data_IF_302177271356
#
_entry.id   IF_302177271356
#
_cell.length_a   1.000
_cell.length_b   1.000
_cell.length_c   1.000
_cell.angle_alpha   90.00
_cell.angle_beta   90.00
_cell.angle_gamma   90.00
#
_symmetry.space_group_name_H-M   'P 1'
#
loop_
_entity.id
_entity.type
_entity.pdbx_description
1 polymer ?
#
# COMPACT_ATOMS: atom_id res chain seq x y z
N UNK A 1 -28.28 -9.54 6.57
CA UNK A 1 -27.92 -10.37 5.73
C UNK A 1 -26.74 -11.49 5.33
N UNK A 2 -27.62 -12.13 4.39
CA UNK A 2 -26.81 -13.43 3.42
C UNK A 2 -25.57 -12.92 3.57
N UNK A 3 -24.42 -13.78 3.72
CA UNK A 3 -22.53 -13.61 3.60
C UNK A 3 -22.85 -14.18 1.82
N UNK A 4 -22.45 -12.97 1.22
CA UNK A 4 -22.12 -13.25 -0.08
C UNK A 4 -20.57 -13.96 -0.37
N UNK A 5 -20.33 -14.43 -1.24
CA UNK A 5 -18.96 -14.74 -1.64
C UNK A 5 -18.14 -16.03 -0.56
N UNK A 6 -18.72 -16.46 0.16
CA UNK A 6 -19.06 -17.56 1.18
C UNK A 6 -18.07 -18.66 0.49
N UNK A 7 -16.90 -19.33 1.05
CA UNK A 7 -16.39 -20.70 0.20
C UNK A 7 -17.35 -22.01 0.76
N UNK A 8 -17.77 -22.59 -0.41
CA UNK A 8 -18.64 -23.77 0.36
C UNK A 8 -17.65 -24.95 0.51
N UNK A 9 -17.22 -25.02 2.43
CA UNK A 9 -16.34 -26.13 2.18
C UNK A 9 -17.08 -27.52 2.70
N UNK A 10 -16.77 -28.61 2.10
CA UNK A 10 -17.49 -29.67 2.52
C UNK A 10 -17.06 -30.14 3.83
N UNK A 11 -16.31 -29.91 4.88
CA UNK A 11 -16.08 -30.77 5.74
C UNK A 11 -16.13 -29.14 7.03
N UNK A 12 -17.39 -29.24 7.62
CA UNK A 12 -17.73 -28.00 8.63
C UNK A 12 -16.86 -28.04 10.41
N UNK A 13 -16.44 -29.38 10.27
CA UNK A 13 -15.82 -29.40 11.48
C UNK A 13 -14.44 -29.52 11.38
N UNK A 14 -13.70 -29.57 10.44
CA UNK A 14 -12.94 -29.38 9.89
C UNK A 14 -12.37 -27.58 9.93
N UNK A 15 -13.58 -26.81 9.62
CA UNK A 15 -13.42 -25.79 9.25
C UNK A 15 -13.70 -25.04 11.07
N UNK A 16 -14.44 -25.60 11.90
CA UNK A 16 -14.10 -25.16 12.76
C UNK A 16 -13.14 -25.45 13.89
N UNK A 17 -12.22 -26.66 13.50
CA UNK A 17 -11.06 -27.00 13.96
C UNK A 17 -9.75 -25.70 13.57
N UNK A 18 -9.71 -25.19 12.28
CA UNK A 18 -8.96 -25.04 11.60
C UNK A 18 -9.15 -23.40 12.07
N UNK A 19 -10.42 -22.93 13.03
CA UNK A 19 -10.90 -21.42 13.07
C UNK A 19 -10.07 -21.45 14.82
N UNK A 20 -10.54 -22.58 15.32
CA UNK A 20 -10.27 -22.82 16.58
C UNK A 20 -8.38 -22.64 16.90
N UNK A 21 -8.09 -22.82 15.91
CA UNK A 21 -6.46 -22.81 15.65
C UNK A 21 -5.61 -21.69 15.46
N UNK A 22 -6.50 -20.80 14.28
CA UNK A 22 -6.12 -19.23 14.55
C UNK A 22 -6.71 -18.47 15.81
N UNK A 23 -7.66 -19.14 16.34
CA UNK A 23 -7.95 -17.75 17.26
C UNK A 23 -7.24 -18.14 18.47
N UNK A 24 -6.49 -19.08 18.99
CA UNK A 24 -5.50 -19.21 19.83
C UNK A 24 -3.71 -18.79 19.20
N UNK A 25 -3.81 -18.19 18.17
CA UNK A 25 -2.71 -17.86 17.68
C UNK A 25 -2.53 -16.15 18.44
N UNK A 26 -1.43 -15.50 18.05
CA UNK A 26 -1.20 -14.01 18.57
C UNK A 26 -1.88 -13.25 17.06
N UNK A 27 -2.22 -12.05 17.66
CA UNK A 27 -2.66 -11.21 16.64
C UNK A 27 -1.67 -10.59 15.80
N UNK A 28 -1.63 -10.16 14.40
CA UNK A 28 -0.61 -9.52 13.70
C UNK A 28 -0.09 -8.42 14.02
N UNK A 29 -1.21 -7.71 14.16
CA UNK A 29 -1.33 -6.37 14.66
C UNK A 29 -1.86 -5.56 15.85
N UNK A 30 -1.35 -4.81 16.61
CA UNK A 30 -1.49 -4.62 17.96
C UNK A 30 -2.38 -3.10 17.95
N UNK A 31 -3.68 -3.12 18.87
CA UNK A 31 -4.81 -1.96 18.88
C UNK A 31 -4.34 -0.70 18.66
N UNK A 32 -2.99 -0.50 19.85
CA UNK A 32 -2.39 0.59 19.68
C UNK A 32 -2.16 0.93 17.65
N UNK A 33 -1.60 0.17 17.23
CA UNK A 33 -1.14 0.30 15.30
C UNK A 33 -2.52 0.89 14.77
N UNK A 34 -3.65 -0.04 15.06
CA UNK A 34 -4.91 0.46 14.94
C UNK A 34 -5.73 1.86 15.07
N UNK A 35 -5.07 2.45 16.31
CA UNK A 35 -5.85 3.56 16.41
C UNK A 35 -4.35 4.91 15.98
N UNK A 36 -3.94 4.53 16.00
CA UNK A 36 -2.69 4.95 15.03
C UNK A 36 -2.91 5.77 13.56
N UNK A 37 -2.88 4.23 13.18
CA UNK A 37 -3.59 4.45 11.79
C UNK A 37 -4.76 5.09 11.47
N UNK A 38 -5.70 5.00 12.08
CA UNK A 38 -6.78 5.87 12.23
C UNK A 38 -7.17 7.26 12.50
N UNK A 39 -5.72 7.35 13.42
CA UNK A 39 -5.62 8.92 13.34
C UNK A 39 -5.01 9.43 12.20
N UNK A 40 -4.08 8.90 11.54
CA UNK A 40 -3.39 9.23 10.27
C UNK A 40 -4.62 9.37 9.23
N UNK A 41 -5.49 8.44 9.02
CA UNK A 41 -6.34 8.57 8.35
C UNK A 41 -7.62 9.60 8.59
N UNK A 42 -7.64 10.10 9.57
CA UNK A 42 -8.45 11.61 10.15
C UNK A 42 -7.61 12.60 9.43
N UNK A 43 -6.48 12.63 9.65
CA UNK A 43 -6.00 13.78 9.10
C UNK A 43 -5.84 13.72 7.43
N UNK A 44 -5.85 12.91 6.82
CA UNK A 44 -5.90 12.71 5.18
C UNK A 44 -7.35 13.10 4.91
N UNK A 45 -8.32 13.11 5.78
CA UNK A 45 -9.93 13.32 5.56
C UNK A 45 -10.02 14.69 5.66
N UNK A 46 -8.60 15.10 6.73
CA UNK A 46 -9.02 16.68 6.80
C UNK A 46 -7.80 17.44 5.67
N UNK A 47 -6.95 16.77 4.60
CA UNK A 47 -6.24 16.92 3.67
C UNK A 47 -5.04 17.81 4.55
N UNK A 48 -4.61 17.18 5.48
CA UNK A 48 -3.21 17.60 6.19
C UNK A 48 -2.52 16.22 5.88
N UNK A 49 -2.75 15.22 4.95
CA UNK A 49 -2.22 14.70 4.49
C UNK A 49 -2.93 13.42 3.60
N UNK A 50 -1.76 12.73 2.58
CA UNK A 50 -2.18 12.06 1.26
C UNK A 50 -2.22 10.66 1.79
N UNK A 51 -3.00 9.41 1.52
CA UNK A 51 -2.98 8.26 1.15
C UNK A 51 -1.98 7.84 0.25
N UNK A 52 -1.27 6.98 0.45
CA UNK A 52 -0.78 6.06 -1.25
C UNK A 52 -1.32 4.91 0.06
N UNK A 53 -1.76 4.07 -1.26
CA UNK A 53 -2.02 2.59 -0.99
C UNK A 53 -2.23 1.98 -1.91
N UNK A 54 -1.08 0.78 -2.06
CA UNK A 54 -0.47 -0.22 -2.86
C UNK A 54 -0.28 -1.95 -2.82
N UNK A 55 0.30 -2.16 -3.69
CA UNK A 55 0.78 -3.95 -3.76
C UNK A 55 -0.40 -4.59 -4.13
N UNK A 56 -0.31 -6.05 -4.27
CA UNK A 56 -0.66 -7.22 -4.81
C UNK A 56 -1.82 -6.67 -5.09
N UNK A 57 -2.64 -7.66 -6.59
CA UNK A 57 -4.39 -7.74 -6.45
C UNK A 57 -4.71 -8.79 -5.94
N UNK A 58 -3.46 -10.25 -5.33
CA UNK A 58 -3.57 -10.83 -4.29
C UNK A 58 -2.76 -11.71 -4.35
N UNK A 59 -2.18 -12.17 -3.07
CA UNK A 59 -0.68 -12.97 -2.51
C UNK A 59 -0.92 -14.23 -2.91
N UNK A 60 -0.17 -14.65 -3.48
CA UNK A 60 -0.14 -16.71 -3.72
C UNK A 60 1.15 -16.86 -2.75
N UNK A 61 0.73 -18.13 -2.12
CA UNK A 61 1.43 -19.10 -1.39
C UNK A 61 2.73 -19.68 -2.23
N UNK A 62 2.41 -19.59 -3.55
CA UNK A 62 3.61 -20.05 -4.55
C UNK A 62 4.98 -18.84 -4.96
N UNK A 63 4.21 -17.41 -4.59
CA UNK A 63 5.07 -16.53 -4.72
C UNK A 63 5.83 -15.45 -3.50
N UNK A 64 5.57 -16.23 -2.20
CA UNK A 64 6.01 -15.95 -1.21
C UNK A 64 7.75 -15.64 -1.26
N UNK A 65 8.32 -14.54 -1.51
CA UNK A 65 9.91 -14.37 -0.92
C UNK A 65 9.79 -13.33 -0.56
N UNK A 66 10.92 -13.09 0.24
CA UNK A 66 11.97 -12.14 0.99
C UNK A 66 11.81 -11.16 -0.21
N UNK A 67 12.74 -11.23 -1.41
CA UNK A 67 12.46 -10.35 -2.22
C UNK A 67 11.19 -9.85 -2.70
N UNK A 68 10.24 -10.55 -3.09
CA UNK A 68 8.97 -9.72 -3.95
C UNK A 68 8.49 -8.89 -2.99
N UNK A 69 8.62 -8.98 -1.50
CA UNK A 69 7.77 -8.30 -0.33
C UNK A 69 8.99 -6.96 -0.23
N UNK A 70 9.88 -7.21 -0.07
CA UNK A 70 11.38 -6.36 -0.13
C UNK A 70 10.97 -5.15 -1.51
N UNK A 71 10.91 -5.33 -2.88
CA UNK A 71 10.37 -5.00 -3.85
C UNK A 71 9.40 -4.08 -4.19
N UNK A 72 8.59 -5.14 -3.64
CA UNK A 72 7.30 -4.07 -3.38
C UNK A 72 7.03 -3.18 -2.25
N UNK A 73 7.64 -3.28 -1.52
CA UNK A 73 8.01 -2.22 -0.36
C UNK A 73 8.63 -0.95 -0.48
N UNK A 74 9.69 -1.42 -1.77
CA UNK A 74 10.53 0.19 -2.04
C UNK A 74 10.12 0.78 -2.96
N UNK A 75 8.96 0.18 -3.97
CA UNK A 75 8.27 0.68 -4.75
C UNK A 75 7.37 1.93 -4.11
N UNK A 76 6.77 1.36 -2.97
CA UNK A 76 5.73 1.95 -2.11
C UNK A 76 6.00 3.35 -1.29
N UNK A 77 7.52 2.70 -0.99
CA UNK A 77 8.59 4.19 -0.45
C UNK A 77 8.88 4.86 -1.72
N UNK A 78 9.49 4.59 -2.62
CA UNK A 78 9.56 5.40 -3.67
C UNK A 78 8.44 6.41 -4.31
N UNK A 79 7.44 6.16 -4.45
CA UNK A 79 6.25 6.52 -4.66
C UNK A 79 5.81 7.54 -3.63
N UNK A 80 5.88 7.35 -2.09
CA UNK A 80 5.51 7.55 -1.15
C UNK A 80 6.82 9.15 -0.90
N UNK A 81 7.74 9.18 -1.37
CA UNK A 81 8.78 10.40 -1.54
C UNK A 81 8.40 11.16 -2.52
N UNK A 82 7.98 10.96 -3.31
CA UNK A 82 7.90 11.30 -4.77
C UNK A 82 6.27 12.23 -4.25
N UNK A 83 4.99 11.94 -4.14
CA UNK A 83 3.94 12.09 -3.08
C UNK A 83 3.99 13.54 -2.22
N UNK A 84 4.97 12.88 -1.53
CA UNK A 84 5.18 14.10 -0.61
C UNK A 84 6.21 15.44 -0.75
N UNK A 85 6.93 15.42 -1.63
CA UNK A 85 7.26 16.25 -2.34
C UNK A 85 6.49 16.87 -3.28
N UNK A 86 5.77 16.06 -4.10
CA UNK A 86 4.90 17.34 -4.76
C UNK A 86 3.61 17.80 -3.98
N UNK A 87 3.55 16.92 -3.19
CA UNK A 87 2.15 17.54 -2.47
C UNK A 87 2.66 18.09 -1.29
N UNK A 88 3.61 18.43 -0.73
CA UNK A 88 3.88 19.28 0.36
C UNK A 88 3.41 18.77 1.69
N UNK A 89 2.81 17.61 1.87
CA UNK A 89 1.47 17.22 2.86
C UNK A 89 2.44 15.56 3.36
N UNK A 90 2.49 14.82 4.41
CA UNK A 90 2.54 13.63 4.66
C UNK A 90 1.94 12.70 4.08
N UNK A 91 2.45 11.37 3.72
CA UNK A 91 1.99 10.48 3.29
C UNK A 91 1.84 9.11 3.77
N UNK A 92 0.34 9.30 4.32
CA UNK A 92 0.36 7.75 5.24
C UNK A 92 0.65 6.86 4.04
N UNK A 93 1.50 5.53 4.30
CA UNK A 93 1.39 4.40 3.34
C UNK A 93 0.36 3.19 3.96
N UNK A 94 -0.51 2.58 3.25
CA UNK A 94 -1.15 1.19 3.21
C UNK A 94 -0.50 0.30 2.32
N UNK A 95 0.16 -1.12 2.33
CA UNK A 95 0.24 -1.97 1.86
C UNK A 95 -0.95 -2.84 1.65
N UNK A 96 -0.98 -3.29 0.37
CA UNK A 96 -1.56 -4.31 0.29
C UNK A 96 -0.77 -5.87 0.47
N UNK A 97 -0.45 -6.23 1.41
CA UNK A 97 0.87 -7.60 1.58
C UNK A 97 0.03 -7.51 2.90
N UNK A 98 0.23 -8.94 3.24
CA UNK A 98 0.46 -9.74 4.24
C UNK A 98 -1.32 -9.79 4.92
N UNK A 99 -2.00 -10.31 3.85
CA UNK A 99 -3.30 -11.19 4.32
C UNK A 99 -4.33 -11.29 2.72
N UNK A 100 -4.17 -10.59 1.74
CA UNK A 100 -4.64 -10.42 0.45
C UNK A 100 -4.83 -11.71 -0.16
N UNK A 101 -5.30 -12.97 0.35
CA UNK A 101 -5.51 -13.73 -0.23
C UNK A 101 -6.44 -14.43 -0.55
N UNK A 102 -7.65 -13.85 -0.23
CA UNK A 102 -9.31 -14.22 -0.72
C UNK A 102 -9.20 -13.25 -2.42
N UNK A 103 -10.23 -13.78 -3.06
CA UNK A 103 -10.95 -13.30 -4.58
C UNK A 103 -12.37 -13.64 -4.57
N UNK A 104 -12.69 -12.40 -4.52
CA UNK A 104 -14.39 -12.49 -5.34
C UNK A 104 -13.85 -12.85 -6.77
N UNK A 105 -15.57 -13.92 -6.67
CA UNK A 105 -15.91 -14.68 -8.23
C UNK A 105 -17.11 -13.78 -8.13
N UNK A 106 -17.33 -13.37 -9.61
CA UNK A 106 -18.50 -13.45 -10.42
C UNK A 106 -19.20 -14.63 -10.62
N UNK A 107 -18.86 -16.13 -10.75
CA UNK A 107 -19.53 -17.04 -10.55
C UNK A 107 -19.05 -18.73 -9.72
N UNK A 108 -20.03 -19.42 -9.09
CA UNK A 108 -19.32 -20.18 -8.39
C UNK A 108 -18.18 -21.49 -9.07
N UNK A 109 -18.84 -21.53 -10.40
CA UNK A 109 -17.97 -22.50 -11.45
C UNK A 109 -17.21 -21.91 -12.24
N UNK A 110 -15.80 -22.45 -12.56
CA UNK A 110 -15.38 -22.14 -13.70
C UNK A 110 -15.39 -22.98 -15.15
N UNK A 111 -15.54 -23.03 -16.31
CA UNK A 111 -15.86 -23.30 -17.61
C UNK A 111 -14.11 -23.80 -17.87
N UNK A 112 -13.60 -24.83 -18.62
CA UNK A 112 -12.53 -24.75 -19.09
C UNK A 112 -12.67 -26.32 -20.38
N UNK A 113 -12.57 -26.63 -21.66
CA UNK A 113 -12.42 -27.33 -22.55
C UNK A 113 -13.44 -28.57 -21.75
N UNK A 114 -14.86 -28.00 -21.73
CA UNK A 114 -16.09 -28.71 -21.17
C UNK A 114 -16.49 -29.28 -19.72
N UNK A 115 -14.72 -29.01 -18.87
CA UNK A 115 -15.14 -29.77 -17.56
C UNK A 115 -15.52 -28.42 -16.71
N UNK A 116 -16.39 -28.79 -15.76
CA UNK A 116 -17.12 -27.39 -14.75
C UNK A 116 -16.35 -27.88 -13.43
N UNK A 117 -15.54 -26.60 -12.85
CA UNK A 117 -14.81 -27.05 -11.69
C UNK A 117 -15.35 -25.88 -10.70
N UNK A 118 -15.37 -25.66 -9.04
CA UNK A 118 -15.19 -24.27 -8.52
C UNK A 118 -14.65 -23.62 -8.61
N UNK A 119 -14.91 -22.19 -8.89
CA UNK A 119 -13.75 -21.64 -9.30
C UNK A 119 -12.28 -21.13 -8.36
N UNK A 120 -11.88 -20.66 -8.93
CA UNK A 120 -10.65 -20.56 -7.61
C UNK A 120 -10.69 -19.11 -6.88
N UNK A 121 -10.49 -19.20 -5.66
CA UNK A 121 -11.51 -18.01 -4.96
C UNK A 121 -10.11 -17.36 -4.55
N UNK A 122 -8.89 -17.86 -4.82
CA UNK A 122 -7.86 -17.04 -3.96
C UNK A 122 -6.98 -18.22 -2.81
N UNK A 123 -5.68 -18.17 -2.63
CA UNK A 123 -4.90 -19.50 -1.90
C UNK A 123 -4.95 -19.65 -0.41
N UNK A 124 -5.94 -18.71 0.00
CA UNK A 124 -6.67 -19.03 1.64
C UNK A 124 -8.02 -20.32 0.94
N UNK A 125 -8.40 -19.97 0.54
CA UNK A 125 -9.45 -20.81 0.15
C UNK A 125 -9.39 -22.39 -0.67
N UNK A 126 -8.68 -22.26 -2.00
CA UNK A 126 -8.65 -22.95 -2.70
C UNK A 126 -7.18 -23.36 -3.70
N UNK A 127 -6.41 -23.87 -4.60
CA UNK A 127 -5.42 -24.07 -5.52
C UNK A 127 -6.39 -23.32 -6.56
N UNK A 128 -4.85 -23.19 -7.07
CA UNK A 128 -4.99 -22.20 -8.45
C UNK A 128 -5.18 -22.63 -9.66
N UNK A 129 -4.49 -24.50 -9.47
CA UNK A 129 -4.67 -25.79 -10.77
C UNK A 129 -5.98 -25.44 -11.02
N UNK A 130 -6.58 -26.05 -12.42
CA UNK A 130 -7.78 -26.56 -12.82
C UNK A 130 -7.68 -27.74 -12.75
N UNK A 131 -7.61 -28.53 -11.15
CA UNK A 131 -8.05 -30.30 -11.02
C UNK A 131 -9.01 -30.16 -10.00
N UNK A 132 -9.92 -31.10 -10.05
CA UNK A 132 -10.93 -31.39 -9.17
C UNK A 132 -10.62 -31.41 -7.85
N UNK A 133 -9.12 -32.08 -7.57
CA UNK A 133 -8.75 -31.72 -6.11
C UNK A 133 -8.07 -30.35 -5.74
N UNK A 134 -7.35 -29.59 -6.41
CA UNK A 134 -7.14 -28.16 -6.00
C UNK A 134 -7.98 -27.57 -5.92
N UNK A 135 -9.43 -27.48 -6.27
CA UNK A 135 -10.82 -26.72 -6.96
C UNK A 135 -11.13 -26.89 -5.30
N UNK A 136 -11.13 -28.20 -4.47
CA UNK A 136 -12.04 -28.25 -3.14
C UNK A 136 -11.45 -26.82 -2.18
N UNK A 137 -12.53 -26.88 -1.89
CA UNK A 137 -12.01 -25.87 -0.62
C UNK A 137 -11.69 -26.38 0.76
N UNK A 138 -10.20 -25.58 1.28
CA UNK A 138 -9.51 -26.51 2.17
C UNK A 138 -9.39 -25.51 3.22
N UNK A 139 -9.96 -25.38 4.48
CA UNK A 139 -9.80 -24.88 6.01
C UNK A 139 -8.15 -24.50 6.36
N UNK A 140 -7.70 -25.32 6.06
CA UNK A 140 -6.25 -25.64 6.65
C UNK A 140 -5.32 -24.81 6.01
N UNK A 141 -5.56 -23.95 4.95
CA UNK A 141 -5.37 -22.74 3.92
C UNK A 141 -5.58 -21.52 4.78
N UNK A 142 -6.85 -21.66 5.61
CA UNK A 142 -6.35 -20.38 6.36
C UNK A 142 -5.29 -20.29 7.20
N UNK A 143 -5.21 -20.89 8.10
CA UNK A 143 -3.74 -21.18 8.81
C UNK A 143 -2.54 -21.25 8.36
N UNK A 144 -2.25 -21.63 6.69
CA UNK A 144 -1.19 -21.43 6.22
C UNK A 144 -1.41 -19.58 5.77
N UNK A 145 -2.31 -19.51 5.43
CA UNK A 145 -2.65 -17.92 5.25
C UNK A 145 -2.24 -17.13 6.17
N UNK A 146 -2.29 -17.48 7.58
CA UNK A 146 -1.95 -16.59 8.49
C UNK A 146 -0.43 -16.99 8.90
N UNK A 147 0.16 -17.69 8.47
CA UNK A 147 1.44 -18.04 9.08
C UNK A 147 2.42 -17.15 8.11
N UNK A 148 2.24 -17.14 6.79
CA UNK A 148 2.33 -16.78 5.62
C UNK A 148 2.31 -14.73 6.01
N UNK A 149 1.10 -14.69 6.15
CA UNK A 149 0.35 -12.85 6.98
C UNK A 149 1.93 -12.15 8.08
N UNK A 150 1.81 -13.18 8.92
CA UNK A 150 2.90 -13.23 9.85
C UNK A 150 4.18 -12.76 9.66
N UNK A 151 4.56 -13.88 9.04
CA UNK A 151 6.19 -13.62 8.27
C UNK A 151 6.45 -12.46 7.37
N UNK A 152 5.46 -12.24 6.53
CA UNK A 152 5.75 -11.12 5.66
C UNK A 152 5.29 -9.43 6.58
N UNK A 153 5.02 -9.67 7.80
CA UNK A 153 4.70 -8.39 8.48
C UNK A 153 5.60 -8.08 9.43
N UNK A 154 6.30 -9.22 9.92
CA UNK A 154 7.38 -9.21 10.53
C UNK A 154 8.36 -8.70 9.34
N UNK A 155 8.90 -9.46 8.19
CA UNK A 155 9.55 -8.90 7.51
C UNK A 155 9.72 -7.56 7.44
N UNK A 156 8.21 -7.04 7.11
CA UNK A 156 7.94 -5.46 6.71
C UNK A 156 8.68 -4.85 7.72
N UNK A 157 8.29 -5.49 9.07
CA UNK A 157 8.59 -4.14 10.27
C UNK A 157 10.32 -4.10 10.30
N UNK A 158 10.91 -4.89 9.97
CA UNK A 158 12.53 -5.04 9.90
C UNK A 158 12.49 -4.09 8.95
N UNK A 159 12.22 -4.50 7.50
CA UNK A 159 13.06 -3.04 7.25
C UNK A 159 12.14 -1.68 7.94
N UNK A 160 11.00 -1.91 8.03
CA UNK A 160 10.77 -0.46 8.80
C UNK A 160 11.90 0.18 9.93
N UNK A 161 12.13 -0.67 10.23
CA UNK A 161 12.64 -0.02 11.97
C UNK A 161 14.87 -0.42 11.76
N UNK A 162 14.83 -1.68 10.86
CA UNK A 162 16.47 -1.60 10.23
C UNK A 162 17.14 -0.34 9.45
N UNK A 163 16.48 0.49 9.29
CA UNK A 163 17.16 1.41 8.18
C UNK A 163 17.26 1.20 6.96
N UNK A 164 16.27 0.38 6.35
CA UNK A 164 16.27 0.13 5.20
C UNK A 164 15.49 1.39 4.10
N UNK A 165 14.04 1.41 4.96
CA UNK A 165 13.40 3.24 4.88
C UNK A 165 14.19 4.19 4.96
N UNK A 166 15.59 4.26 5.22
CA UNK A 166 15.97 5.42 5.19
C UNK A 166 16.13 6.70 4.32
N UNK A 167 15.53 7.76 3.74
CA UNK A 167 15.72 8.69 3.02
C UNK A 167 16.91 8.78 1.43
N UNK A 168 18.10 8.38 2.62
CA UNK A 168 19.50 8.48 1.52
C UNK A 168 18.66 7.34 0.49
N UNK A 169 18.73 6.51 0.80
CA UNK A 169 18.80 5.24 0.11
C UNK A 169 17.33 4.82 -0.93
N UNK A 170 16.24 5.73 -0.30
CA UNK A 170 15.12 5.45 -1.17
C UNK A 170 15.50 6.97 -2.85
N UNK A 171 16.27 7.81 -1.72
CA UNK A 171 16.55 8.71 -3.04
C UNK A 171 17.50 8.19 -4.27
N UNK A 172 18.84 7.49 -3.77
CA UNK A 172 19.08 7.00 -4.74
C UNK A 172 18.67 5.89 -5.60
N UNK A 173 18.11 4.46 -4.67
CA UNK A 173 17.04 4.11 -5.70
C UNK A 173 15.78 4.67 -6.72
N UNK A 174 15.62 5.97 -6.56
CA UNK A 174 14.74 6.81 -7.70
C UNK A 174 15.88 7.18 -8.63
N UNK A 175 16.86 7.87 -8.09
CA UNK A 175 18.00 8.05 -9.39
C UNK A 175 18.36 6.79 -10.04
N UNK A 176 18.19 5.56 -9.36
CA UNK A 176 18.49 4.30 -10.57
C UNK A 176 17.66 4.10 -11.13
N UNK A 177 16.52 4.26 -10.77
CA UNK A 177 15.45 3.57 -11.69
C UNK A 177 15.15 4.59 -12.90
N UNK A 178 15.35 6.19 -12.90
CA UNK A 178 15.59 6.76 -13.55
C UNK A 178 16.74 7.55 -14.52
N UNK A 179 18.24 6.56 -14.21
CA UNK A 179 18.60 6.80 -15.20
C UNK A 179 18.68 6.06 -16.97
N UNK A 180 17.57 5.68 -16.70
CA UNK A 180 17.79 4.17 -17.81
C UNK A 180 16.04 4.98 -18.34
N UNK A 181 15.53 6.33 -18.17
CA UNK A 181 14.30 6.54 -19.29
C UNK A 181 14.15 8.21 -19.02
N UNK A 182 13.33 8.72 -20.23
CA UNK A 182 13.47 9.61 -20.42
C UNK A 182 12.54 10.88 -19.51
N UNK A 183 11.31 10.35 -19.28
CA UNK A 183 10.52 10.80 -17.57
C UNK A 183 11.85 10.80 -16.43
N UNK A 184 12.71 10.53 -16.27
CA UNK A 184 13.96 10.35 -15.34
C UNK A 184 14.26 12.09 -14.99
N UNK A 185 14.49 12.68 -15.95
CA UNK A 185 15.29 14.14 -16.39
C UNK A 185 14.00 15.00 -15.90
N UNK A 186 12.52 14.94 -16.01
CA UNK A 186 11.75 16.14 -15.36
C UNK A 186 12.18 15.45 -13.58
N UNK A 187 12.29 14.32 -13.22
CA UNK A 187 12.18 14.24 -12.00
C UNK A 187 13.14 14.37 -11.13
N UNK A 188 14.37 14.35 -11.92
CA UNK A 188 15.87 14.86 -11.33
C UNK A 188 15.67 16.18 -10.90
N UNK A 189 15.06 17.22 -11.83
CA UNK A 189 14.76 18.27 -11.31
C UNK A 189 14.14 18.63 -10.36
N UNK A 190 12.68 17.83 -9.95
CA UNK A 190 11.96 17.97 -9.18
C UNK A 190 12.98 17.59 -7.53
N UNK A 191 13.93 16.77 -7.69
CA UNK A 191 14.45 16.25 -6.98
C UNK A 191 16.05 16.96 -6.41
N UNK A 192 16.12 17.92 -7.46
CA UNK A 192 17.38 19.08 -7.00
C UNK A 192 16.34 20.22 -6.59
N UNK A 193 15.38 20.10 -6.21
CA UNK A 193 14.41 20.99 -5.57
C UNK A 193 14.52 20.85 -4.25
N UNK A 194 14.21 19.24 -4.02
CA UNK A 194 14.37 18.63 -2.65
C UNK A 194 15.33 18.59 -1.70
N UNK A 195 16.44 18.73 -2.67
CA UNK A 195 18.04 18.28 -2.05
C UNK A 195 18.68 20.06 -1.42
N UNK A 196 18.14 21.11 -2.37
CA UNK A 196 17.89 22.56 -2.06
C UNK A 196 17.05 22.97 -0.83
N UNK A 197 15.94 22.43 -0.48
CA UNK A 197 14.75 22.21 0.48
C UNK A 197 15.69 21.47 1.67
N UNK A 198 16.74 21.29 2.07
CA UNK A 198 17.44 20.60 3.63
C UNK A 198 16.57 21.38 4.74
N UNK A 199 16.04 20.46 5.43
CA UNK A 199 15.25 21.41 6.52
C UNK A 199 15.86 22.52 7.50
N UNK A 200 15.47 23.46 7.16
CA UNK A 200 15.55 25.23 8.03
C UNK A 200 15.66 24.68 9.22
N UNK A 201 16.70 23.78 10.01
CA UNK A 201 17.30 23.88 10.95
C UNK A 201 18.84 23.51 11.05
N UNK A 202 19.15 24.31 11.07
CA UNK A 202 20.89 23.89 11.15
C UNK A 202 21.26 24.52 12.21
N UNK A 203 21.36 23.55 13.34
CA UNK A 203 22.19 23.63 14.49
C UNK A 203 23.38 22.48 14.18
N UNK A 204 24.57 22.58 14.21
CA UNK A 204 25.31 21.63 14.12
C UNK A 204 25.67 20.61 15.45
N UNK A 205 24.84 19.54 15.07
CA UNK A 205 24.45 18.16 16.32
C UNK A 205 23.25 17.69 16.86
N UNK A 206 22.40 17.91 16.01
CA UNK A 206 21.22 17.28 16.16
C UNK A 206 20.57 16.09 15.37
N UNK A 207 20.58 15.26 16.19
CA UNK A 207 20.15 13.55 15.23
C UNK A 207 18.77 13.76 14.37
N UNK A 208 18.96 12.69 13.52
CA UNK A 208 17.42 13.34 12.56
C UNK A 208 16.34 12.79 13.31
N UNK A 209 15.19 13.36 13.65
CA UNK A 209 14.24 12.95 13.91
C UNK A 209 13.37 11.81 14.02
N UNK A 210 13.54 10.25 14.56
CA UNK A 210 13.12 9.13 14.08
C UNK A 210 11.41 9.50 13.56
N UNK A 211 11.37 8.75 12.78
CA UNK A 211 9.66 8.49 12.35
C UNK A 211 8.61 8.23 12.78
N UNK A 212 8.20 9.34 13.49
CA UNK A 212 7.15 9.29 14.86
C UNK A 212 6.89 10.33 15.45
N UNK A 213 7.48 11.21 15.29
CA UNK A 213 7.48 12.69 16.61
C UNK A 213 7.03 14.00 15.53
N UNK A 214 6.08 14.80 15.74
CA UNK A 214 5.08 15.86 15.37
C UNK A 214 6.19 16.75 14.64
N UNK A 215 5.69 17.15 13.23
CA UNK A 215 6.45 18.41 12.74
C UNK A 215 5.09 19.53 13.13
N UNK A 216 5.84 20.56 14.09
CA UNK A 216 4.96 21.15 14.43
C UNK A 216 5.06 22.47 12.96
N UNK A 217 3.34 23.40 12.98
CA UNK A 217 3.52 24.09 11.71
C UNK A 217 4.09 25.30 11.67
N UNK A 218 4.45 25.53 10.62
CA UNK A 218 5.11 26.98 10.47
C UNK A 218 4.29 28.14 9.45
N UNK A 219 4.30 28.80 10.36
CA UNK A 219 3.52 30.44 10.78
C UNK A 219 3.68 31.00 9.36
N UNK A 220 2.52 31.23 8.87
CA UNK A 220 2.35 32.02 8.00
C UNK A 220 2.59 33.49 7.07
N UNK A 221 3.91 33.37 7.17
CA UNK A 221 4.97 35.04 6.70
C UNK A 221 6.01 34.66 5.93
N UNK A 222 5.65 34.28 4.55
CA UNK A 222 6.54 34.73 3.55
C UNK A 222 5.94 34.56 2.21
N UNK A 223 5.88 35.29 0.70
CA UNK A 223 5.66 34.75 0.01
C UNK A 223 4.48 35.59 -0.54
N UNK A 224 4.47 37.40 -1.11
CA UNK A 224 3.52 37.88 -1.68
C UNK A 224 4.83 38.26 -3.10
N UNK A 225 4.51 37.99 -4.21
CA UNK A 225 5.51 38.70 -4.93
C UNK A 225 4.49 39.85 -5.36
N UNK A 226 5.68 40.86 -6.43
CA UNK A 226 5.31 42.27 -6.67
C UNK A 226 4.35 42.26 -8.11
N UNK A 227 3.44 42.14 -8.14
CA UNK A 227 2.24 42.56 -9.54
C UNK A 227 3.11 43.53 -10.17
N UNK A 228 3.44 43.68 -11.06
CA UNK A 228 3.93 44.81 -12.31
C UNK A 228 3.05 44.96 -13.19
N UNK A 229 2.00 46.17 -13.27
CA UNK A 229 0.92 46.22 -14.16
C UNK A 229 1.30 46.01 -15.60
N UNK A 230 0.67 44.99 -16.73
CA UNK A 230 0.52 44.90 -17.90
C UNK A 230 -0.74 44.63 -18.28
N UNK A 231 -1.65 45.21 -18.85
CA UNK A 231 -2.70 44.74 -19.36
C UNK A 231 -2.70 44.02 -20.77
N UNK A 232 -3.69 42.94 -20.69
CA UNK A 232 -4.21 41.99 -21.77
C UNK A 232 -4.89 41.07 -21.53
N UNK A 233 -6.27 41.21 -21.16
CA UNK A 233 -7.02 39.96 -21.55
C UNK A 233 -7.00 38.73 -22.35
N UNK A 234 -7.36 37.38 -22.24
CA UNK A 234 -8.75 37.01 -22.77
C UNK A 234 -8.58 35.39 -21.76
N UNK A 235 -9.45 34.59 -21.25
CA UNK A 235 -10.41 33.44 -21.37
C UNK A 235 -9.84 32.35 -20.25
N UNK A 236 -10.23 33.03 -19.40
CA UNK A 236 -10.62 30.98 -18.56
C UNK A 236 -11.03 30.01 -18.93
N UNK A 237 -10.32 29.24 -18.81
CA UNK A 237 -11.02 27.88 -19.14
C UNK A 237 -10.92 27.05 -17.91
N UNK A 238 -12.16 26.81 -17.56
CA UNK A 238 -12.59 25.93 -16.42
C UNK A 238 -12.22 24.48 -17.01
N UNK A 239 -11.95 23.69 -15.97
CA UNK A 239 -11.67 21.97 -16.05
C UNK A 239 -13.12 21.76 -15.57
N UNK A 240 -14.15 21.03 -16.47
CA UNK A 240 -15.28 20.65 -15.74
C UNK A 240 -15.16 19.04 -16.46
N UNK A 241 -15.59 18.28 -14.46
CA UNK A 241 -15.54 16.55 -14.92
C UNK A 241 -17.26 16.46 -14.76
N UNK A 242 -17.22 16.01 -16.04
CA UNK A 242 -18.30 15.23 -16.29
C UNK A 242 -18.54 13.97 -15.61
N UNK A 243 -19.57 13.63 -14.43
CA UNK A 243 -19.63 12.32 -14.51
C UNK A 243 -21.09 11.75 -15.68
N UNK A 244 -20.58 10.64 -15.81
CA UNK A 244 -21.55 9.89 -16.85
C UNK A 244 -22.12 8.64 -16.06
N UNK A 245 -23.42 9.63 -15.51
CA UNK A 245 -24.04 7.73 -15.11
C UNK A 245 -24.91 7.36 -16.26
N UNK A 246 -24.59 6.33 -16.62
CA UNK A 246 -26.24 5.78 -17.38
C UNK A 246 -27.34 4.91 -17.02
N UNK A 247 -28.14 4.74 -16.88
CA UNK A 247 -29.18 3.73 -16.17
C UNK A 247 -29.18 2.16 -16.74
#
# INVERSE_FOLDING_TARGET
MATTQQPNYPDKARVAEACSEIAAYPPLIFAGECRTLQDRLARAARGEAFILQGGDCAEAFSQFSANRIRDTYRVLLQMSVVLMFGGGVPVVKLGRMAGQFAKPRSADMEDKDGVSLPSYRGDIINGPEFTSEARVPDPFRLVRAYNQSAATLNLLRGFSTGGYAGLTRIAQWNLDFMQNSDEGKAYMDLAKVGRAAGPATGAPGAQPPECGEGWGRPTRRALRPSCGRGEGGLRRRGWGWGLGVRE
#
